data_IF_479787745424
#
_entry.id   IF_479787745424
#
_cell.length_a   1.000
_cell.length_b   1.000
_cell.length_c   1.000
_cell.angle_alpha   90.00
_cell.angle_beta   90.00
_cell.angle_gamma   90.00
#
_symmetry.space_group_name_H-M   'P 1'
#
loop_
_entity.id
_entity.type
_entity.pdbx_description
1 polymer ?
#
# COMPACT_ATOMS: atom_id res chain seq x y z
N UNK A 1 1.47 -28.39 -5.25
CA UNK A 1 -0.50 -27.98 -5.58
C UNK A 1 -0.72 -26.93 -4.33
N UNK A 2 -0.88 -26.75 -3.03
CA UNK A 2 -1.22 -25.76 -2.41
C UNK A 2 -1.34 -24.46 -2.79
N UNK A 3 0.39 -24.12 -2.91
CA UNK A 3 0.79 -22.34 -3.14
C UNK A 3 -0.05 -21.46 -4.48
N UNK A 4 -0.16 -22.49 -5.45
CA UNK A 4 -0.76 -22.34 -6.46
C UNK A 4 -2.06 -21.78 -6.30
N UNK A 5 -2.68 -22.44 -5.97
CA UNK A 5 -4.38 -22.43 -5.64
C UNK A 5 -4.58 -21.31 -4.44
N UNK A 6 -3.96 -21.43 -3.74
CA UNK A 6 -4.06 -20.26 -2.74
C UNK A 6 -3.67 -18.98 -3.44
N UNK A 7 -2.88 -18.66 -4.28
CA UNK A 7 -2.46 -17.26 -4.98
C UNK A 7 -3.18 -17.29 -5.68
N UNK A 8 -4.15 -17.86 -6.72
CA UNK A 8 -5.67 -18.29 -7.46
C UNK A 8 -6.66 -17.31 -6.87
N UNK A 9 -6.78 -17.63 -5.91
CA UNK A 9 -8.08 -17.22 -4.89
C UNK A 9 -7.55 -15.65 -4.36
N UNK A 10 -6.38 -15.56 -3.83
CA UNK A 10 -5.85 -14.24 -3.48
C UNK A 10 -6.21 -13.66 -4.45
N UNK A 11 -5.60 -13.86 -5.80
CA UNK A 11 -5.61 -12.39 -6.80
C UNK A 11 -7.20 -12.41 -7.38
N UNK A 12 -8.04 -13.84 -7.41
CA UNK A 12 -9.55 -13.66 -7.35
C UNK A 12 -10.54 -12.60 -6.78
N UNK A 13 -9.75 -12.94 -5.46
CA UNK A 13 -10.41 -11.88 -4.15
C UNK A 13 -9.50 -10.62 -4.17
N UNK A 14 -8.74 -10.41 -4.59
CA UNK A 14 -7.72 -8.71 -4.87
C UNK A 14 -8.64 -8.31 -5.92
N UNK A 15 -8.88 -8.51 -7.35
CA UNK A 15 -9.86 -8.20 -8.36
C UNK A 15 -11.13 -7.70 -7.64
N UNK A 16 -11.78 -8.54 -7.18
CA UNK A 16 -13.05 -8.26 -6.49
C UNK A 16 -12.74 -6.69 -5.45
N UNK A 17 -11.92 -7.01 -4.71
CA UNK A 17 -11.55 -6.12 -3.52
C UNK A 17 -11.47 -4.38 -4.04
N UNK A 18 -10.65 -4.76 -5.15
CA UNK A 18 -10.66 -3.30 -5.87
C UNK A 18 -11.45 -2.83 -6.50
N UNK A 19 -12.21 -3.63 -7.05
CA UNK A 19 -13.79 -2.99 -7.77
C UNK A 19 -14.78 -2.49 -6.83
N UNK A 20 -15.11 -3.78 -5.90
CA UNK A 20 -16.36 -3.54 -4.71
C UNK A 20 -15.78 -3.18 -3.67
N UNK A 21 -15.12 -2.85 -2.77
CA UNK A 21 -14.30 -2.67 -1.50
C UNK A 21 -14.51 -4.29 -1.02
N UNK A 22 -14.11 -4.30 0.24
CA UNK A 22 -13.58 -5.30 1.37
C UNK A 22 -15.38 -5.92 1.96
N UNK A 23 -15.67 -5.03 2.38
CA UNK A 23 -16.99 -5.54 2.88
C UNK A 23 -18.16 -5.73 2.13
N UNK A 24 -18.42 -5.25 0.77
CA UNK A 24 -18.94 -5.79 -0.08
C UNK A 24 -18.83 -6.86 -1.09
N UNK A 25 -17.64 -7.28 -1.06
CA UNK A 25 -17.16 -8.75 -1.23
C UNK A 25 -17.91 -10.01 -0.51
N UNK A 26 -18.61 -10.71 -1.12
CA UNK A 26 -18.53 -11.90 -0.40
C UNK A 26 -17.69 -12.79 -0.71
N UNK A 27 -17.54 -13.76 0.11
CA UNK A 27 -17.20 -15.34 0.20
C UNK A 27 -17.65 -15.92 -1.49
N UNK A 28 -19.13 -16.25 -1.29
CA UNK A 28 -19.60 -16.28 -2.76
C UNK A 28 -19.06 -16.22 -3.70
N UNK A 29 -18.97 -14.62 -3.89
CA UNK A 29 -18.15 -13.93 -5.08
C UNK A 29 -16.77 -14.30 -5.06
N UNK A 30 -16.39 -14.67 -4.26
CA UNK A 30 -14.42 -15.01 -4.64
C UNK A 30 -14.52 -16.30 -4.63
N UNK A 31 -15.01 -17.33 -4.44
CA UNK A 31 -15.64 -18.56 -4.28
C UNK A 31 -15.58 -18.88 -6.15
N UNK A 32 -16.76 -18.05 -7.00
CA UNK A 32 -17.78 -18.06 -8.09
C UNK A 32 -16.03 -17.79 -9.34
N UNK A 33 -15.73 -16.57 -8.69
CA UNK A 33 -14.46 -15.69 -9.35
C UNK A 33 -13.22 -16.59 -9.57
N UNK A 34 -12.84 -16.93 -8.44
CA UNK A 34 -11.75 -17.95 -8.53
C UNK A 34 -12.08 -19.50 -9.20
N UNK A 35 -13.45 -19.75 -9.43
CA UNK A 35 -14.00 -21.14 -9.87
C UNK A 35 -13.44 -21.91 -8.96
N UNK A 36 -13.79 -22.01 -7.52
CA UNK A 36 -13.63 -22.53 -6.58
C UNK A 36 -15.12 -23.44 -6.02
N UNK A 37 -15.04 -24.70 -5.08
CA UNK A 37 -16.39 -24.74 -4.39
C UNK A 37 -15.83 -23.77 -2.99
N UNK A 38 -16.92 -23.12 -2.34
CA UNK A 38 -16.86 -22.38 -1.09
C UNK A 38 -15.40 -23.46 -0.15
N UNK A 39 -16.30 -24.76 -0.11
CA UNK A 39 -15.48 -25.18 1.18
C UNK A 39 -14.15 -25.45 0.55
N UNK A 40 -14.01 -25.64 -0.86
CA UNK A 40 -12.05 -25.56 -0.71
C UNK A 40 -11.48 -23.91 -0.55
N UNK A 41 -12.31 -22.97 -0.93
CA UNK A 41 -11.53 -21.83 -0.63
C UNK A 41 -11.81 -21.69 1.18
N UNK A 42 -12.60 -22.48 1.81
CA UNK A 42 -12.06 -22.68 3.51
C UNK A 42 -10.87 -23.21 3.58
N UNK A 43 -10.95 -24.63 3.14
CA UNK A 43 -9.68 -25.03 3.15
C UNK A 43 -7.99 -24.60 3.25
N UNK A 44 -8.16 -23.60 2.39
CA UNK A 44 -7.19 -22.53 2.40
C UNK A 44 -7.44 -21.37 3.58
N UNK A 45 -8.43 -20.92 3.27
CA UNK A 45 -8.59 -19.65 4.28
C UNK A 45 -9.87 -19.63 5.06
N UNK A 46 -9.50 -20.00 6.34
CA UNK A 46 -10.62 -20.18 7.79
C UNK A 46 -11.40 -19.00 7.67
N UNK A 47 -11.42 -17.86 7.32
CA UNK A 47 -12.26 -17.15 7.08
C UNK A 47 -12.07 -15.98 6.65
N UNK A 48 -13.25 -15.15 5.47
CA UNK A 48 -12.94 -13.91 4.56
C UNK A 48 -11.81 -13.06 5.64
N UNK A 49 -12.12 -12.86 6.71
CA UNK A 49 -11.23 -11.74 7.46
C UNK A 49 -9.89 -12.49 7.31
N UNK A 50 -9.18 -13.50 7.88
CA UNK A 50 -7.75 -14.05 7.49
C UNK A 50 -7.62 -13.98 5.59
N UNK A 51 -8.42 -13.68 4.90
CA UNK A 51 -8.11 -14.32 3.66
C UNK A 51 -7.99 -12.47 2.93
N UNK A 52 -8.23 -11.62 3.41
CA UNK A 52 -8.32 -10.38 3.84
C UNK A 52 -6.98 -10.07 3.95
N UNK A 53 -6.72 -10.25 5.86
CA UNK A 53 -5.52 -10.22 6.13
C UNK A 53 -4.16 -10.30 5.19
N UNK A 54 -3.89 -11.97 4.83
CA UNK A 54 -3.37 -12.23 3.91
C UNK A 54 -3.13 -11.56 2.74
N UNK A 55 -4.37 -11.02 2.17
CA UNK A 55 -4.15 -10.44 0.57
C UNK A 55 -3.40 -9.27 0.98
N UNK A 56 -3.96 -7.74 1.92
CA UNK A 56 -3.48 -6.89 2.41
C UNK A 56 -1.91 -7.37 2.75
N UNK A 57 -1.26 -7.96 3.88
CA UNK A 57 0.29 -8.63 3.43
C UNK A 57 1.13 -8.94 2.13
N UNK A 58 0.33 -9.69 1.39
CA UNK A 58 0.97 -9.77 0.11
C UNK A 58 1.26 -8.59 -0.83
N UNK A 59 0.25 -7.52 -1.31
CA UNK A 59 0.24 -6.42 -1.71
C UNK A 59 0.93 -5.55 -0.77
N UNK A 60 1.55 -5.36 0.41
CA UNK A 60 2.31 -4.55 0.63
C UNK A 60 4.18 -5.16 0.88
N UNK A 61 3.56 -6.30 1.00
CA UNK A 61 5.33 -7.22 0.83
C UNK A 61 5.55 -6.80 -0.62
N UNK A 62 4.69 -7.18 -1.48
CA UNK A 62 5.59 -6.76 -2.96
C UNK A 62 5.63 -5.62 -3.44
N UNK A 63 5.10 -4.14 -2.70
CA UNK A 63 5.59 -2.85 -2.59
C UNK A 63 6.65 -2.54 -1.86
N UNK A 64 7.03 -3.66 -1.01
CA UNK A 64 8.35 -3.15 -0.17
C UNK A 64 9.33 -3.82 -1.20
N UNK A 65 9.08 -4.63 -1.92
CA UNK A 65 10.16 -5.13 -2.57
C UNK A 65 10.34 -4.83 -3.77
N UNK A 66 9.45 -4.07 -4.71
CA UNK A 66 9.95 -3.21 -5.69
C UNK A 66 10.56 -2.06 -5.23
N UNK A 67 10.20 -1.48 -3.75
CA UNK A 67 11.35 -0.29 -3.72
C UNK A 67 12.70 -0.91 -3.19
N UNK A 68 12.68 -1.58 -2.81
CA UNK A 68 13.85 -2.49 -2.27
C UNK A 68 14.78 -3.03 -3.60
N UNK A 69 14.18 -2.91 -5.05
CA UNK A 69 15.11 -3.28 -6.10
C UNK A 69 15.22 -1.99 -6.72
N UNK A 70 14.83 -0.64 -6.65
CA UNK A 70 15.21 0.36 -7.06
C UNK A 70 16.81 0.31 -6.71
N UNK A 71 17.43 1.42 -7.52
CA UNK A 71 18.87 1.46 -7.82
C UNK A 71 19.51 2.20 -6.47
N UNK A 72 20.45 1.64 -5.94
CA UNK A 72 21.15 2.56 -4.57
C UNK A 72 21.13 3.70 -4.96
N UNK A 73 20.97 4.41 -4.66
CA UNK A 73 21.61 6.19 -4.45
C UNK A 73 23.12 6.11 -3.92
N UNK A 74 23.75 7.65 -4.39
CA UNK A 74 24.85 8.13 -3.84
C UNK A 74 25.07 8.37 -1.82
N UNK A 75 23.71 8.98 -1.62
CA UNK A 75 23.56 8.86 -0.35
C UNK A 75 22.54 9.31 0.39
N UNK A 76 22.05 9.09 1.76
CA UNK A 76 20.49 9.19 2.06
C UNK A 76 19.84 9.75 2.13
N UNK A 77 19.63 10.98 1.49
CA UNK A 77 19.23 12.17 1.29
C UNK A 77 18.48 11.83 -0.32
N UNK A 78 19.35 11.12 -1.33
CA UNK A 78 18.72 10.67 -2.70
C UNK A 78 17.97 9.30 -2.46
N UNK A 79 18.62 8.83 -1.40
CA UNK A 79 17.89 7.69 -1.23
C UNK A 79 16.11 7.99 -0.80
N UNK A 80 16.07 8.55 0.08
CA UNK A 80 14.66 8.87 0.68
C UNK A 80 13.85 9.64 -0.57
N UNK A 81 14.59 10.47 -1.53
CA UNK A 81 14.15 10.99 -2.76
C UNK A 81 13.27 9.70 -3.62
N UNK A 82 14.26 9.07 -3.65
CA UNK A 82 14.30 7.90 -4.81
C UNK A 82 12.98 7.22 -4.14
N UNK A 83 13.10 6.57 -2.84
CA UNK A 83 11.83 5.87 -2.18
C UNK A 83 10.49 6.75 -2.07
N UNK A 84 10.27 8.02 -2.13
CA UNK A 84 9.29 8.82 -1.67
C UNK A 84 9.17 9.22 -3.49
N UNK A 85 9.60 9.27 -4.70
CA UNK A 85 8.99 9.18 -5.47
C UNK A 85 8.86 8.03 -6.49
N UNK A 86 9.25 6.73 -6.06
CA UNK A 86 9.35 5.69 -6.66
C UNK A 86 7.65 5.44 -6.05
N UNK A 87 7.34 5.59 -4.49
CA UNK A 87 5.95 5.44 -4.62
C UNK A 87 4.88 5.90 -5.02
N UNK A 88 5.29 7.61 -5.37
CA UNK A 88 4.17 8.38 -6.40
C UNK A 88 4.66 7.23 -7.97
N UNK A 89 5.29 7.15 -8.49
CA UNK A 89 5.79 6.48 -9.90
C UNK A 89 5.20 4.69 -10.13
N UNK A 90 4.63 4.61 -8.67
CA UNK A 90 3.53 3.29 -8.40
C UNK A 90 2.50 4.00 -8.89
N UNK A 91 1.88 4.78 -8.14
CA UNK A 91 0.60 5.49 -8.06
C UNK A 91 0.35 5.75 -9.70
N UNK A 92 1.63 6.23 -9.84
CA UNK A 92 1.20 6.84 -11.69
C UNK A 92 0.89 6.15 -12.11
N UNK A 93 0.87 4.40 -12.04
CA UNK A 93 0.85 3.00 -12.83
C UNK A 93 -0.57 3.27 -13.40
N UNK A 94 -0.82 2.90 -14.71
CA UNK A 94 -2.42 3.05 -14.58
C UNK A 94 -3.08 1.93 -14.13
N UNK A 95 -2.71 0.56 -13.92
CA UNK A 95 -3.07 -0.54 -13.12
C UNK A 95 -2.87 -0.27 -12.05
N UNK A 96 -2.99 0.46 -11.20
CA UNK A 96 -2.90 0.63 -9.37
C UNK A 96 -4.14 1.58 -9.23
N UNK A 97 -4.73 0.89 -7.99
CA UNK A 97 -6.18 1.02 -8.14
C UNK A 97 -6.42 1.10 -6.05
N UNK A 98 -5.15 1.78 -5.94
CA UNK A 98 -4.84 2.34 -4.41
C UNK A 98 -4.04 1.14 -3.40
N UNK A 99 -3.61 1.83 -2.65
CA UNK A 99 -2.51 1.31 -1.61
C UNK A 99 -4.25 0.20 -0.99
N UNK A 100 -4.35 -1.18 -0.77
CA UNK A 100 -5.24 -1.97 -0.43
C UNK A 100 -5.04 -1.58 1.04
N UNK A 101 -4.37 -1.54 2.01
CA UNK A 101 -3.94 -1.30 3.31
C UNK A 101 -4.74 -0.13 3.74
N UNK A 102 -4.40 1.16 3.02
CA UNK A 102 -4.88 2.40 3.72
C UNK A 102 -6.74 2.47 3.30
N UNK A 103 -7.05 1.72 1.99
CA UNK A 103 -8.53 1.48 1.76
C UNK A 103 -8.99 0.24 2.73
N UNK A 104 -8.45 -0.60 3.09
CA UNK A 104 -9.29 -1.15 4.66
C UNK A 104 -9.25 -0.72 5.73
N UNK A 105 -8.17 0.15 5.91
CA UNK A 105 -8.36 1.05 7.17
C UNK A 105 -9.40 1.93 7.82
N UNK A 106 -9.69 2.28 5.82
CA UNK A 106 -11.21 3.28 6.28
C UNK A 106 -12.74 2.35 6.21
N UNK A 107 -12.38 0.98 5.22
CA UNK A 107 -13.82 0.34 5.18
C UNK A 107 -13.64 -0.74 6.83
N UNK A 108 -12.53 -0.63 7.65
CA UNK A 108 -12.65 -1.65 9.14
C UNK A 108 -11.65 -0.44 10.12
N UNK A 109 -12.57 0.34 10.63
CA UNK A 109 -12.20 2.03 11.13
C UNK A 109 -12.06 1.81 12.25
N UNK A 110 -12.20 0.19 13.48
CA UNK A 110 -12.49 0.00 14.75
C UNK A 110 -10.50 -0.54 14.79
N UNK A 111 -10.16 0.09 15.88
CA UNK A 111 -8.36 0.39 15.68
C UNK A 111 -7.99 -1.20 16.67
N UNK A 112 -9.05 -1.86 17.23
CA UNK A 112 -8.61 -3.12 17.92
C UNK A 112 -8.77 -4.35 16.35
N UNK A 113 -9.85 -3.98 15.07
CA UNK A 113 -9.90 -4.95 13.77
C UNK A 113 -8.39 -5.33 13.65
N UNK A 114 -8.52 -6.61 13.28
CA UNK A 114 -7.50 -7.27 13.26
C UNK A 114 -6.93 -6.75 11.58
N UNK A 115 -7.94 -6.86 10.87
CA UNK A 115 -7.53 -6.19 9.37
C UNK A 115 -7.26 -4.30 9.24
N UNK A 116 -7.73 -3.75 10.69
CA UNK A 116 -7.29 -2.26 10.55
C UNK A 116 -5.57 -2.15 10.99
N UNK A 117 -5.14 -3.27 11.25
CA UNK A 117 -4.10 -3.11 12.51
C UNK A 117 -3.06 -3.30 11.21
N UNK A 118 -3.24 -4.21 10.23
CA UNK A 118 -2.54 -4.50 8.92
C UNK A 118 -2.30 -3.16 8.52
N UNK A 119 -3.59 -2.35 8.67
CA UNK A 119 -3.58 -1.44 7.69
C UNK A 119 -2.88 0.28 8.73
N UNK A 120 -2.53 -0.25 10.01
CA UNK A 120 -1.79 0.48 11.04
C UNK A 120 -0.28 0.52 10.56
N UNK A 121 0.33 -1.06 10.75
CA UNK A 121 1.14 -1.19 10.34
C UNK A 121 1.67 -1.07 9.38
N UNK A 122 1.31 -0.90 7.99
CA UNK A 122 1.83 -0.03 6.89
C UNK A 122 1.87 1.25 7.31
N UNK A 123 0.67 2.12 7.34
CA UNK A 123 1.44 3.60 7.51
C UNK A 123 2.72 3.48 8.90
N UNK A 124 2.96 3.03 10.06
CA UNK A 124 3.33 3.12 10.73
C UNK A 124 4.81 2.52 9.49
N UNK A 125 4.93 1.70 9.20
CA UNK A 125 6.31 0.97 8.46
C UNK A 125 6.77 2.37 6.95
N UNK A 126 5.55 2.99 6.59
CA UNK A 126 6.07 3.59 5.54
C UNK A 126 6.37 4.93 6.03
N UNK A 127 6.09 5.49 7.40
CA UNK A 127 7.11 6.61 8.25
C UNK A 127 8.04 6.27 8.44
N UNK A 128 8.48 5.17 9.49
CA UNK A 128 9.25 4.80 10.08
C UNK A 128 10.48 4.20 8.83
N UNK A 129 10.46 3.93 7.71
CA UNK A 129 11.39 3.51 6.79
C UNK A 129 12.01 4.86 6.12
N UNK A 130 10.86 6.38 6.32
CA UNK A 130 11.32 7.66 5.97
C UNK A 130 11.91 8.26 6.76
N UNK A 131 11.25 8.18 8.31
CA UNK A 131 12.30 8.92 9.27
C UNK A 131 13.81 8.33 9.09
N UNK A 132 13.75 6.57 9.08
CA UNK A 132 15.28 6.31 8.71
C UNK A 132 16.51 6.96 8.09
N UNK A 133 15.40 6.89 7.14
CA UNK A 133 16.32 7.60 5.51
C UNK A 133 16.53 8.99 6.21
N UNK A 134 15.95 9.83 6.44
CA UNK A 134 15.62 11.28 7.21
C UNK A 134 16.80 11.89 8.14
N UNK A 135 16.37 10.88 8.96
CA UNK A 135 17.60 9.89 10.40
C UNK A 135 19.52 10.18 9.70
N UNK A 136 19.52 8.93 8.87
CA UNK A 136 21.05 8.64 8.05
C UNK A 136 21.15 10.20 7.44
N UNK A 137 20.59 10.46 6.60
CA UNK A 137 20.86 12.43 5.81
C UNK A 137 21.03 13.56 6.60
N UNK A 138 21.06 13.20 7.56
CA UNK A 138 21.14 14.42 9.03
C UNK A 138 20.12 15.22 9.02
N UNK A 139 19.09 14.91 8.86
CA UNK A 139 17.88 15.99 9.21
C UNK A 139 17.27 16.15 10.40
N UNK A 140 17.23 16.85 11.07
CA UNK A 140 16.73 17.07 12.16
C UNK A 140 16.04 17.15 13.15
N UNK A 141 14.82 16.76 12.18
CA UNK A 141 13.06 16.53 12.14
C UNK A 141 12.62 15.53 10.98
N UNK A 142 13.59 14.72 11.16
CA UNK A 142 13.29 13.07 10.40
C UNK A 142 11.94 12.81 10.17
N UNK A 143 11.33 12.53 11.90
CA UNK A 143 9.75 12.16 11.94
C UNK A 143 8.91 13.41 11.47
N UNK A 144 9.13 13.96 11.87
CA UNK A 144 7.84 15.40 10.53
C UNK A 144 8.01 15.30 9.56
N UNK A 145 9.38 15.39 9.03
CA UNK A 145 9.44 15.26 7.23
C UNK A 145 8.58 13.86 6.88
N UNK A 146 9.21 12.55 7.40
CA UNK A 146 8.17 11.88 7.28
C UNK A 146 6.78 11.41 6.87
N UNK A 147 6.21 12.05 8.11
CA UNK A 147 4.73 12.20 8.26
C UNK A 147 4.35 13.15 7.35
N UNK A 148 5.08 14.25 6.83
CA UNK A 148 4.52 15.29 5.83
C UNK A 148 4.56 14.37 4.68
N UNK A 149 5.93 13.63 4.10
CA UNK A 149 6.16 12.74 2.90
C UNK A 149 4.90 12.17 2.93
N UNK A 150 4.76 10.93 3.77
CA UNK A 150 3.39 10.04 4.27
C UNK A 150 2.36 11.34 3.87
N UNK A 151 2.01 11.91 4.11
CA UNK A 151 0.85 12.21 4.18
C UNK A 151 0.61 12.97 2.37
N UNK A 152 1.41 13.38 1.56
CA UNK A 152 1.15 13.74 0.33
C UNK A 152 1.11 12.72 -0.73
N UNK A 153 1.88 11.27 0.41
CA UNK A 153 1.92 10.38 -0.75
C UNK A 153 0.29 9.38 -0.73
N UNK A 154 0.11 9.16 0.79
CA UNK A 154 -1.62 8.82 0.68
C UNK A 154 -2.62 9.65 0.48
N UNK A 155 -2.48 11.03 0.16
CA UNK A 155 -2.91 11.91 -0.26
C UNK A 155 -2.79 11.73 -1.46
N UNK A 156 -2.04 11.72 -2.20
CA UNK A 156 -1.67 11.50 -4.19
C UNK A 156 -2.76 9.63 -4.20
N UNK A 157 -2.57 9.05 -3.62
CA UNK A 157 -3.15 7.76 -4.03
C UNK A 157 -4.69 7.58 -4.19
N UNK A 158 -4.92 8.23 -2.71
CA UNK A 158 -6.87 8.68 -3.21
C UNK A 158 -7.44 9.40 -3.89
N UNK A 159 -6.39 10.46 -4.27
CA UNK A 159 -6.70 11.56 -5.44
C UNK A 159 -6.82 10.35 -6.66
N UNK A 160 -6.06 10.35 -6.97
CA UNK A 160 -5.66 9.00 -8.22
C UNK A 160 -6.59 8.15 -8.52
N UNK A 161 -7.21 7.39 -7.38
CA UNK A 161 -8.23 6.35 -7.48
C UNK A 161 -9.48 7.25 -7.98
N UNK A 162 -9.76 8.65 -7.35
CA UNK A 162 -11.04 9.44 -8.21
C UNK A 162 -11.02 10.40 -9.25
N UNK A 163 -10.27 9.64 -10.29
CA UNK A 163 -9.98 10.17 -11.20
C UNK A 163 -9.06 11.58 -11.99
N UNK A 164 -8.63 12.18 -10.40
CA UNK A 164 -7.87 13.42 -10.49
C UNK A 164 -6.58 13.14 -10.72
N UNK A 165 -5.72 12.20 -11.90
CA UNK A 165 -4.82 11.77 -11.39
C UNK A 165 -3.31 12.60 -11.83
N UNK A 166 -3.58 13.12 -13.54
CA UNK A 166 -2.09 13.21 -13.77
C UNK A 166 -1.82 14.51 -12.78
N UNK A 167 -2.33 15.90 -12.77
CA UNK A 167 -2.06 17.21 -12.60
C UNK A 167 -1.73 16.98 -11.07
N UNK A 168 -2.27 16.20 -10.05
CA UNK A 168 -2.47 15.91 -8.58
C UNK A 168 -1.22 15.01 -8.36
N UNK A 169 -0.36 14.21 -9.20
CA UNK A 169 0.31 13.50 -9.05
C UNK A 169 2.19 14.80 -9.90
N UNK A 170 1.83 15.37 -10.33
CA UNK A 170 2.91 16.21 -10.67
C UNK A 170 3.17 17.60 -9.39
N UNK A 171 1.78 18.04 -8.65
CA UNK A 171 1.87 18.51 -7.59
C UNK A 171 2.69 17.44 -6.33
N UNK A 172 2.00 17.06 -6.54
CA UNK A 172 2.84 15.50 -4.78
C UNK A 172 4.33 15.52 -5.41
N UNK A 173 4.72 15.30 -6.83
CA UNK A 173 6.09 14.48 -6.77
C UNK A 173 6.79 16.47 -6.88
N UNK A 174 6.41 17.52 -6.95
CA UNK A 174 6.95 18.77 -6.27
C UNK A 174 6.89 19.03 -4.74
N UNK A 175 6.14 18.91 -4.63
CA UNK A 175 5.84 19.10 -2.59
C UNK A 175 6.78 17.77 -2.33
N UNK A 176 7.09 16.56 -2.28
CA UNK A 176 8.33 15.89 -2.05
C UNK A 176 9.17 16.44 -2.27
N UNK A 177 10.08 16.70 -3.70
CA UNK A 177 10.55 17.23 -3.92
C UNK A 177 11.15 18.63 -2.76
N UNK A 178 10.46 19.34 -2.43
CA UNK A 178 10.52 20.94 -1.82
C UNK A 178 11.04 20.60 -0.77
N UNK A 179 9.69 19.69 0.16
CA UNK A 179 10.20 19.32 1.44
C UNK A 179 11.46 18.74 2.22
N UNK A 180 11.61 17.64 0.96
CA UNK A 180 13.38 17.14 1.42
C UNK A 180 14.41 17.94 0.95
N UNK A 181 14.18 19.12 -0.23
CA UNK A 181 15.31 20.02 -0.10
C UNK A 181 15.36 21.20 0.53
N UNK A 182 14.18 21.47 1.99
CA UNK A 182 13.83 22.73 2.42
C UNK A 182 14.50 21.78 3.92
N UNK A 183 14.12 20.66 4.09
CA UNK A 183 14.60 19.94 5.24
C UNK A 183 16.24 19.98 5.84
N UNK A 184 16.16 20.26 6.86
CA UNK A 184 17.84 20.72 7.31
C UNK A 184 18.18 20.07 8.86
#
# INVERSE_FOLDING_TARGET
MSSRMRHYILTAAGDLFSRQGFNSTSVDNIAAQAQVAKVTLYKYFQSKELLIIEYLREQNARLWQTLAESPQQENARAELEAMALGLLAVIADKEFKGFASLSAGVEFPQLDNPINQVSQDFSRQLREQMAALANKAGIKQAEALALQLALVIEGASMTVRNQQGSESLQHAQALVQTLIKSAT
#
